data_IF_242297333325
#
_entry.id   IF_242297333325
#
_cell.length_a   1.000
_cell.length_b   1.000
_cell.length_c   1.000
_cell.angle_alpha   90.00
_cell.angle_beta   90.00
_cell.angle_gamma   90.00
#
_symmetry.space_group_name_H-M   'P 1'
#
loop_
_entity.id
_entity.type
_entity.pdbx_description
1 polymer ?
#
# COMPACT_ATOMS: atom_id res chain seq x y z
N UNK A 1 18.54 -11.77 17.56
CA UNK A 1 17.69 -11.23 16.84
C UNK A 1 17.03 -9.86 17.63
N UNK A 2 17.55 -8.61 17.48
CA UNK A 2 16.81 -7.70 17.89
C UNK A 2 15.38 -7.33 17.39
N UNK A 3 14.16 -7.15 18.37
CA UNK A 3 12.93 -6.49 17.40
C UNK A 3 13.34 -5.46 16.68
N UNK A 4 12.85 -5.38 15.29
CA UNK A 4 12.50 -3.79 14.97
C UNK A 4 11.94 -2.51 16.05
N UNK A 5 11.63 -2.89 17.10
CA UNK A 5 11.19 -2.00 18.41
C UNK A 5 12.32 -2.04 19.23
N UNK A 6 13.41 -2.87 19.18
CA UNK A 6 14.76 -2.77 19.95
C UNK A 6 15.89 -1.55 19.24
N UNK A 7 15.52 -1.43 17.81
CA UNK A 7 16.51 -0.30 16.62
C UNK A 7 15.51 0.60 16.97
N UNK A 8 14.07 0.57 17.33
CA UNK A 8 13.58 2.17 17.46
C UNK A 8 13.38 2.44 18.91
N UNK A 9 13.81 2.13 19.48
CA UNK A 9 14.33 2.42 21.24
C UNK A 9 15.47 3.22 21.92
N UNK A 10 16.19 3.33 20.54
CA UNK A 10 17.32 4.29 20.23
C UNK A 10 17.07 5.25 19.82
N UNK A 11 16.71 6.27 20.40
CA UNK A 11 16.09 8.01 20.48
C UNK A 11 16.43 8.66 20.00
N UNK A 12 17.73 8.67 19.55
CA UNK A 12 18.64 8.90 18.21
C UNK A 12 18.44 8.85 17.07
N UNK A 13 18.12 7.67 17.06
CA UNK A 13 18.26 7.25 16.01
C UNK A 13 16.52 7.57 15.26
N UNK A 14 15.54 7.17 15.65
CA UNK A 14 14.30 7.51 15.69
C UNK A 14 14.12 8.74 15.01
N UNK A 15 14.57 9.90 15.64
CA UNK A 15 14.50 10.93 15.64
C UNK A 15 14.82 11.42 14.49
N UNK A 16 16.32 10.86 13.87
CA UNK A 16 16.58 11.16 12.47
C UNK A 16 15.89 10.31 11.64
N UNK A 17 15.73 9.23 11.90
CA UNK A 17 14.44 8.15 10.75
C UNK A 17 13.40 9.19 10.58
N UNK A 18 12.65 9.79 11.51
CA UNK A 18 11.15 10.54 11.22
C UNK A 18 11.90 12.10 10.47
N UNK A 19 12.78 12.83 10.90
CA UNK A 19 13.22 13.35 10.09
C UNK A 19 13.48 13.71 8.32
N UNK A 20 14.23 12.60 8.55
CA UNK A 20 14.62 11.74 6.71
C UNK A 20 13.11 11.87 6.47
N UNK A 21 12.33 11.13 7.29
CA UNK A 21 10.72 11.25 6.14
C UNK A 21 10.10 11.92 5.64
N UNK A 22 9.82 13.22 6.92
CA UNK A 22 9.55 14.41 6.78
C UNK A 22 10.09 14.84 5.38
N UNK A 23 11.60 15.47 5.75
CA UNK A 23 12.24 16.31 4.65
C UNK A 23 11.99 15.76 3.45
N UNK A 24 12.07 14.34 2.99
CA UNK A 24 11.86 13.72 1.79
C UNK A 24 9.86 13.83 1.02
N UNK A 25 8.88 13.58 2.77
CA UNK A 25 7.56 14.37 1.89
C UNK A 25 7.52 15.65 1.58
N UNK A 26 8.28 16.89 2.30
CA UNK A 26 8.30 17.99 2.12
C UNK A 26 9.15 18.35 0.49
N UNK A 27 9.53 17.29 0.67
CA UNK A 27 11.06 17.95 -1.13
C UNK A 27 11.43 15.93 -1.62
N UNK A 28 10.49 15.29 -2.03
CA UNK A 28 10.33 14.20 -2.66
C UNK A 28 11.53 14.06 -3.63
N UNK A 29 12.45 12.70 -3.24
CA UNK A 29 13.43 12.35 -4.48
C UNK A 29 12.49 12.00 -6.00
N UNK A 30 13.22 12.42 -6.88
CA UNK A 30 12.51 11.72 -8.08
C UNK A 30 13.38 10.70 -8.81
N UNK A 31 13.02 9.68 -9.57
CA UNK A 31 13.51 9.14 -10.65
C UNK A 31 14.77 7.92 -10.11
N UNK A 32 14.36 7.56 -8.56
CA UNK A 32 15.33 7.21 -7.98
C UNK A 32 15.53 5.52 -8.48
N UNK A 33 14.62 4.75 -9.77
CA UNK A 33 14.85 4.13 -10.58
C UNK A 33 14.87 2.70 -9.97
N UNK A 34 13.97 2.67 -8.73
CA UNK A 34 14.31 1.19 -7.69
C UNK A 34 13.28 -0.04 -8.43
N UNK A 35 12.16 0.42 -9.05
CA UNK A 35 11.07 -0.17 -9.32
C UNK A 35 11.52 -0.34 -11.35
N UNK A 36 12.73 -0.42 -11.72
CA UNK A 36 12.67 -0.61 -12.95
C UNK A 36 13.25 -2.04 -13.39
N UNK A 37 12.93 -2.70 -14.38
CA UNK A 37 13.32 -3.96 -15.40
C UNK A 37 14.73 -4.49 -15.17
N UNK A 38 15.17 -3.63 -14.96
CA UNK A 38 16.98 -3.49 -15.08
C UNK A 38 17.53 -4.28 -13.53
N UNK A 39 16.57 -3.92 -12.36
CA UNK A 39 16.97 -4.33 -10.82
C UNK A 39 16.11 -5.33 -10.54
N UNK A 40 15.35 -5.95 -11.42
CA UNK A 40 14.94 -7.43 -10.78
C UNK A 40 15.21 -8.27 -11.42
N UNK A 41 16.92 -8.49 -10.86
CA UNK A 41 17.90 -9.50 -11.35
C UNK A 41 17.21 -10.92 -10.94
N UNK A 42 17.25 -11.75 -12.06
CA UNK A 42 16.81 -13.46 -11.88
C UNK A 42 15.14 -13.36 -11.80
N UNK A 43 14.38 -12.31 -12.42
CA UNK A 43 13.40 -12.61 -12.44
C UNK A 43 12.82 -12.10 -13.99
N UNK A 44 11.41 -12.69 -15.20
CA UNK A 44 11.03 -12.33 -15.94
C UNK A 44 10.38 -11.05 -15.37
N UNK A 45 10.30 -9.87 -15.90
CA UNK A 45 9.95 -8.46 -16.46
C UNK A 45 9.61 -8.56 -17.57
N UNK A 46 8.41 -7.41 -17.58
CA UNK A 46 7.30 -6.89 -18.77
C UNK A 46 7.01 -5.28 -17.94
N UNK A 47 7.78 -4.56 -18.69
CA UNK A 47 7.73 -3.30 -18.56
C UNK A 47 7.28 -2.22 -19.64
N UNK A 48 6.05 -1.21 -19.51
CA UNK A 48 5.58 -0.61 -20.44
C UNK A 48 5.17 0.71 -19.86
N UNK A 49 4.19 1.83 -20.67
CA UNK A 49 3.57 3.01 -20.21
C UNK A 49 2.13 3.41 -20.08
N UNK A 50 1.94 3.90 -19.16
CA UNK A 50 0.35 4.26 -19.65
C UNK A 50 0.09 5.71 -19.28
N UNK A 51 0.19 6.66 -20.22
CA UNK A 51 0.03 8.01 -20.28
C UNK A 51 1.57 8.42 -19.58
N UNK A 52 2.51 8.49 -19.88
CA UNK A 52 3.79 8.72 -19.76
C UNK A 52 4.39 8.10 -17.76
N UNK A 53 3.40 6.91 -17.56
CA UNK A 53 3.76 6.49 -16.21
C UNK A 53 3.95 5.04 -16.56
N UNK A 54 5.26 4.59 -15.62
CA UNK A 54 5.71 3.05 -15.79
C UNK A 54 4.65 2.37 -14.91
N UNK A 55 4.97 1.09 -15.92
CA UNK A 55 4.36 0.16 -15.58
C UNK A 55 5.03 -1.35 -15.40
N UNK A 56 5.16 -1.86 -14.31
CA UNK A 56 5.71 -3.04 -14.55
C UNK A 56 5.27 -4.61 -13.86
N UNK A 57 5.54 -5.48 -15.02
CA UNK A 57 5.15 -6.83 -13.87
C UNK A 57 6.04 -7.58 -14.45
N UNK A 58 6.38 -8.59 -12.89
CA UNK A 58 7.42 -8.69 -12.79
C UNK A 58 6.86 -10.39 -12.42
N UNK A 59 7.44 -11.80 -12.64
CA UNK A 59 6.87 -12.59 -12.09
C UNK A 59 8.98 -13.73 -12.22
N UNK A 60 8.27 -15.18 -12.09
CA UNK A 60 9.10 -16.15 -12.39
C UNK A 60 8.67 -17.09 -13.47
N UNK A 61 9.56 -18.21 -13.78
CA UNK A 61 9.22 -19.38 -14.74
C UNK A 61 8.01 -19.42 -14.64
N UNK A 62 7.61 -20.18 -13.47
CA UNK A 62 6.25 -20.76 -13.32
C UNK A 62 5.57 -19.86 -12.29
N UNK A 63 4.33 -19.82 -12.57
CA UNK A 63 3.35 -18.44 -12.07
C UNK A 63 2.37 -19.70 -11.52
N UNK A 64 1.32 -19.57 -10.35
CA UNK A 64 0.85 -19.90 -9.63
C UNK A 64 -0.61 -19.68 -10.33
N UNK A 65 -0.98 -18.28 -11.55
CA UNK A 65 -2.17 -18.21 -11.96
C UNK A 65 -2.29 -16.63 -11.07
N UNK A 66 -2.25 -16.60 -9.82
CA UNK A 66 -2.43 -15.16 -9.35
C UNK A 66 -1.60 -14.14 -9.71
N UNK A 67 -2.18 -13.03 -9.68
CA UNK A 67 -1.52 -12.07 -9.94
C UNK A 67 -1.96 -10.77 -8.86
N UNK A 68 -0.84 -10.32 -8.45
CA UNK A 68 -1.05 -8.69 -7.56
C UNK A 68 -0.88 -7.66 -8.06
N UNK A 69 -1.93 -6.50 -7.97
CA UNK A 69 -1.71 -5.43 -8.52
C UNK A 69 -0.99 -4.47 -7.45
N UNK A 70 0.05 -4.13 -7.41
CA UNK A 70 0.81 -3.14 -6.16
C UNK A 70 1.09 -1.89 -6.32
N UNK A 71 0.27 -1.26 -5.23
CA UNK A 71 0.41 0.56 -4.85
C UNK A 71 1.11 0.74 -3.93
N UNK A 72 2.70 1.48 -3.81
CA UNK A 72 3.30 1.40 -2.98
C UNK A 72 2.54 2.75 -1.69
N UNK A 73 3.47 2.58 -0.56
CA UNK A 73 2.98 3.65 0.00
C UNK A 73 3.94 4.79 -0.14
N UNK A 74 3.92 6.05 1.04
CA UNK A 74 5.05 6.98 1.07
C UNK A 74 4.23 8.52 0.87
N UNK A 75 2.90 8.34 1.38
CA UNK A 75 2.38 9.67 1.31
C UNK A 75 1.56 10.11 0.28
N UNK A 76 2.11 9.60 -1.14
CA UNK A 76 1.16 10.13 -2.06
C UNK A 76 2.25 10.94 -2.85
N UNK A 77 3.21 11.29 -2.19
CA UNK A 77 4.69 12.35 -2.26
C UNK A 77 5.47 11.39 -2.56
N UNK A 78 6.68 10.48 -2.11
CA UNK A 78 7.39 10.07 -2.26
C UNK A 78 7.22 8.51 -3.24
N UNK A 79 8.58 8.36 -3.85
CA UNK A 79 8.82 6.99 -4.96
C UNK A 79 8.61 5.81 -4.20
N UNK A 80 8.25 4.78 -4.42
CA UNK A 80 8.60 3.68 -4.56
C UNK A 80 10.26 3.04 -3.93
N UNK A 81 10.30 2.31 -2.87
CA UNK A 81 11.90 2.07 -2.85
C UNK A 81 12.40 0.38 -2.74
N UNK A 82 13.83 0.47 -2.85
CA UNK A 82 13.81 -1.22 -2.56
C UNK A 82 13.35 -2.08 -1.72
N UNK A 83 12.78 -1.41 -0.82
CA UNK A 83 11.84 -2.02 0.48
C UNK A 83 10.34 -2.25 -0.46
N UNK A 84 9.79 -1.85 -1.08
CA UNK A 84 8.91 -2.36 -2.13
C UNK A 84 9.19 -3.29 -2.72
N UNK A 85 9.87 -3.16 -3.63
CA UNK A 85 11.10 -4.30 -4.70
C UNK A 85 11.33 -5.58 -3.80
N UNK A 86 11.78 -5.71 -2.66
CA UNK A 86 11.82 -7.04 -2.21
C UNK A 86 11.05 -7.45 -2.10
N UNK A 87 9.57 -6.64 -1.50
CA UNK A 87 8.05 -7.28 -1.42
C UNK A 87 7.82 -8.30 -2.65
N UNK A 88 7.73 -7.19 -3.65
CA UNK A 88 7.53 -8.21 -4.97
C UNK A 88 8.27 -9.40 -5.21
N UNK A 89 9.59 -9.11 -4.97
CA UNK A 89 10.39 -10.46 -4.92
C UNK A 89 10.23 -11.55 -4.79
N UNK A 90 10.08 -11.58 -3.34
CA UNK A 90 9.56 -12.47 -2.32
C UNK A 90 8.40 -12.99 -2.82
N UNK A 91 6.98 -12.35 -3.07
CA UNK A 91 6.17 -12.62 -3.15
C UNK A 91 5.78 -13.76 -4.51
N UNK A 92 6.79 -13.21 -5.36
CA UNK A 92 7.06 -14.02 -6.73
C UNK A 92 7.52 -15.01 -6.60
N UNK A 93 9.17 -15.19 -5.92
CA UNK A 93 10.11 -16.26 -5.44
C UNK A 93 9.09 -17.49 -4.52
N UNK A 94 8.69 -16.90 -3.46
CA UNK A 94 7.68 -18.07 -2.80
C UNK A 94 6.25 -18.32 -3.04
N UNK A 95 6.13 -17.98 -3.52
CA UNK A 95 4.44 -18.08 -3.89
C UNK A 95 3.98 -18.57 -5.15
N UNK A 96 4.93 -18.02 -6.13
CA UNK A 96 4.77 -18.11 -7.49
C UNK A 96 3.49 -17.09 -8.22
N UNK A 97 3.22 -16.22 -7.82
CA UNK A 97 2.68 -15.08 -7.79
C UNK A 97 3.03 -14.07 -9.19
N UNK A 98 2.91 -13.75 -9.96
CA UNK A 98 2.94 -12.42 -10.74
C UNK A 98 2.64 -11.19 -10.25
N UNK A 99 3.15 -10.14 -9.76
CA UNK A 99 2.65 -8.68 -9.35
C UNK A 99 3.32 -7.79 -10.50
N UNK A 100 2.39 -6.99 -10.62
CA UNK A 100 2.44 -6.06 -11.32
C UNK A 100 2.45 -4.17 -10.63
N UNK A 101 3.49 -3.62 -10.42
CA UNK A 101 3.60 -2.55 -9.72
C UNK A 101 3.34 -1.27 -10.86
N UNK A 102 2.57 -0.59 -10.60
CA UNK A 102 2.49 0.74 -11.46
C UNK A 102 2.82 2.05 -10.53
N UNK A 103 4.01 3.00 -11.55
CA UNK A 103 4.44 3.89 -10.92
C UNK A 103 3.61 5.28 -11.32
N UNK A 104 2.39 5.20 -10.03
CA UNK A 104 1.68 6.03 -10.31
C UNK A 104 1.73 7.46 -9.93
N UNK A 105 1.11 8.44 -10.57
CA UNK A 105 0.93 9.84 -10.18
C UNK A 105 1.32 10.57 -9.05
N UNK A 106 2.46 10.96 -8.48
CA UNK A 106 2.76 11.61 -7.50
C UNK A 106 2.76 12.97 -6.76
N UNK A 107 1.97 13.94 -5.44
CA UNK A 107 1.91 15.32 -5.20
C UNK A 107 3.38 15.70 -5.30
N UNK A 108 3.99 16.49 -5.26
CA UNK A 108 2.92 17.93 -5.68
C UNK A 108 2.70 17.86 -7.37
N UNK A 109 3.58 17.72 -8.05
CA UNK A 109 3.43 17.48 -9.50
C UNK A 109 1.91 17.27 -10.07
N UNK A 110 1.60 16.02 -9.56
CA UNK A 110 0.30 15.62 -9.49
C UNK A 110 -0.73 15.51 -8.92
N UNK A 111 -1.78 15.57 -8.32
CA UNK A 111 -2.96 15.53 -7.18
C UNK A 111 -4.07 13.89 -7.71
N UNK A 112 -5.02 13.89 -6.98
CA UNK A 112 -5.50 13.21 -6.68
C UNK A 112 -6.49 12.15 -7.78
N UNK A 113 -6.82 13.19 -8.80
CA UNK A 113 -7.37 13.12 -10.44
C UNK A 113 -6.74 12.33 -10.82
N UNK A 114 -5.03 12.51 -11.40
CA UNK A 114 -3.88 12.09 -11.94
C UNK A 114 -3.65 10.88 -11.58
N UNK A 115 -4.26 10.34 -10.31
CA UNK A 115 -3.24 9.05 -10.06
C UNK A 115 -4.56 8.05 -10.09
N UNK A 116 -5.49 8.49 -9.77
CA UNK A 116 -6.82 7.44 -10.29
C UNK A 116 -7.16 7.51 -11.50
N UNK A 117 -6.77 8.52 -12.46
CA UNK A 117 -6.81 8.48 -13.95
C UNK A 117 -6.02 6.80 -14.34
N UNK A 118 -4.61 7.39 -14.12
CA UNK A 118 -3.34 5.99 -14.37
C UNK A 118 -4.00 4.83 -13.99
N UNK A 119 -4.21 4.94 -12.50
CA UNK A 119 -4.15 3.82 -11.58
C UNK A 119 -5.35 2.67 -12.47
N UNK A 120 -6.57 3.30 -12.69
CA UNK A 120 -7.83 3.05 -13.13
C UNK A 120 -7.48 2.07 -14.56
N UNK A 121 -6.46 3.02 -15.90
CA UNK A 121 -6.41 2.72 -16.73
C UNK A 121 -5.37 1.70 -16.67
N UNK A 122 -4.47 1.54 -16.20
CA UNK A 122 -3.47 0.83 -15.90
C UNK A 122 -3.89 -0.60 -15.74
N UNK A 123 -5.21 -0.66 -14.61
CA UNK A 123 -5.65 -1.65 -14.28
C UNK A 123 -6.56 -2.41 -15.47
N UNK A 124 -7.02 -1.78 -16.13
CA UNK A 124 -7.58 -2.01 -17.47
C UNK A 124 -6.50 -3.09 -18.28
N UNK A 125 -5.70 -2.14 -18.43
CA UNK A 125 -4.50 -2.69 -19.34
C UNK A 125 -4.06 -4.09 -18.86
N UNK A 126 -3.57 -4.40 -17.67
CA UNK A 126 -3.32 -5.30 -16.93
C UNK A 126 -4.04 -6.47 -17.05
N UNK A 127 -4.97 -5.98 -16.86
CA UNK A 127 -6.05 -7.33 -16.74
C UNK A 127 -6.75 -8.06 -18.03
N UNK A 128 -6.48 -7.16 -19.55
CA UNK A 128 -6.61 -7.55 -20.61
C UNK A 128 -5.23 -8.18 -21.37
N UNK A 129 -4.31 -7.45 -20.87
CA UNK A 129 -2.92 -8.13 -20.87
C UNK A 129 -2.11 -9.45 -20.67
N UNK A 130 -3.23 -9.93 -19.15
CA UNK A 130 -2.67 -10.88 -18.45
C UNK A 130 -4.44 -11.91 -18.29
N UNK A 131 -4.94 -11.60 -19.54
CA UNK A 131 -6.52 -12.50 -19.67
C UNK A 131 -6.15 -14.21 -18.91
N UNK A 132 -7.46 -14.54 -17.82
CA UNK A 132 -7.31 -15.74 -17.61
C UNK A 132 -6.42 -15.76 -15.85
N UNK A 133 -5.90 -14.63 -15.57
CA UNK A 133 -4.97 -14.81 -14.20
C UNK A 133 -6.24 -14.27 -13.02
N UNK A 134 -5.74 -14.93 -11.60
CA UNK A 134 -6.77 -13.97 -10.80
C UNK A 134 -6.34 -13.33 -10.05
N UNK A 135 -6.91 -11.77 -10.38
CA UNK A 135 -6.40 -10.67 -9.69
C UNK A 135 -6.50 -10.31 -8.17
N UNK A 136 -5.47 -9.46 -8.27
CA UNK A 136 -5.28 -9.58 -6.83
C UNK A 136 -4.77 -8.01 -6.28
N UNK A 137 -5.46 -7.33 -5.10
CA UNK A 137 -4.54 -6.13 -4.79
C UNK A 137 -3.56 -5.73 -3.57
N UNK A 138 -2.84 -5.48 -3.34
CA UNK A 138 -1.69 -5.23 -2.61
C UNK A 138 -1.84 -3.85 -2.78
N UNK A 139 -1.44 -3.12 -1.23
CA UNK A 139 -1.14 -1.68 -0.93
C UNK A 139 -0.67 -1.40 0.65
N UNK A 140 0.19 -0.54 0.55
CA UNK A 140 0.61 -0.08 1.88
C UNK A 140 0.32 1.22 2.08
N UNK A 141 0.57 2.00 3.21
CA UNK A 141 0.20 2.72 3.98
C UNK A 141 -0.59 3.97 2.88
N UNK A 142 -0.22 4.95 1.93
CA UNK A 142 -0.86 5.74 1.07
C UNK A 142 -1.68 4.72 0.11
N UNK A 143 -0.54 3.65 -0.58
CA UNK A 143 -1.10 2.75 -1.37
C UNK A 143 -2.07 1.81 -0.97
N UNK A 144 -2.22 1.92 0.18
CA UNK A 144 -2.98 0.95 0.65
C UNK A 144 -4.31 1.67 0.87
N UNK A 145 -4.45 2.91 1.30
CA UNK A 145 -5.66 4.05 0.99
C UNK A 145 -5.91 3.64 -0.56
N UNK A 146 -5.39 3.98 -1.43
CA UNK A 146 -5.09 3.52 -2.65
C UNK A 146 -5.71 2.76 -3.33
N UNK A 147 -5.45 1.34 -2.68
CA UNK A 147 -5.69 -0.14 -3.62
C UNK A 147 -7.30 -0.13 -2.87
N UNK A 148 -7.95 0.52 -1.84
CA UNK A 148 -9.50 0.63 -1.16
C UNK A 148 -10.51 1.66 -1.84
N UNK A 149 -9.58 2.42 -2.28
CA UNK A 149 -10.65 3.61 -3.17
C UNK A 149 -10.68 2.68 -4.31
N UNK A 150 -9.68 2.15 -5.15
CA UNK A 150 -9.78 1.63 -6.63
C UNK A 150 -10.84 0.67 -6.46
N UNK A 151 -10.78 -0.20 -5.50
CA UNK A 151 -11.79 -1.35 -4.89
C UNK A 151 -12.81 -1.21 -5.06
N UNK A 152 -13.41 -0.18 -4.40
CA UNK A 152 -14.47 0.26 -3.55
C UNK A 152 -14.86 1.03 -5.64
N UNK A 153 -14.28 1.66 -6.12
CA UNK A 153 -14.47 2.23 -7.95
C UNK A 153 -14.65 1.17 -8.54
N UNK A 154 -13.89 -0.06 -8.56
CA UNK A 154 -14.26 -1.03 -9.68
C UNK A 154 -15.39 -1.88 -9.16
N UNK A 155 -16.08 -2.11 -7.93
CA UNK A 155 -17.39 -2.60 -7.48
C UNK A 155 -18.55 -2.01 -7.69
N UNK A 156 -18.63 -0.29 -7.81
CA UNK A 156 -19.52 0.20 -8.14
C UNK A 156 -19.70 0.46 -9.86
N UNK A 157 -18.57 0.78 -10.32
CA UNK A 157 -18.62 0.62 -11.84
C UNK A 157 -18.72 -0.66 -12.71
N UNK A 158 -18.67 -1.69 -11.79
CA UNK A 158 -18.76 -2.86 -12.61
C UNK A 158 -17.91 -3.63 -13.00
N UNK A 159 -16.37 -3.08 -12.74
CA UNK A 159 -15.32 -3.84 -13.70
C UNK A 159 -14.95 -4.90 -13.39
N UNK A 160 -15.12 -5.57 -14.76
CA UNK A 160 -14.39 -7.59 -14.52
C UNK A 160 -13.25 -7.10 -15.33
N UNK A 161 -12.22 -8.17 -14.78
CA UNK A 161 -12.00 -9.15 -13.89
C UNK A 161 -12.37 -8.33 -12.63
N UNK A 162 -12.64 -8.82 -11.07
CA UNK A 162 -12.83 -8.11 -10.22
C UNK A 162 -11.60 -8.62 -9.21
N UNK A 163 -10.91 -7.65 -8.60
CA UNK A 163 -9.83 -8.37 -7.61
C UNK A 163 -10.58 -9.32 -6.67
N UNK A 164 -10.09 -10.71 -6.09
CA UNK A 164 -10.46 -11.52 -4.94
C UNK A 164 -9.94 -11.52 -3.46
N UNK A 165 -9.24 -10.85 -3.76
CA UNK A 165 -8.47 -10.55 -2.74
C UNK A 165 -7.78 -9.23 -2.70
N UNK A 166 -7.25 -8.74 -1.60
CA UNK A 166 -7.18 -7.01 -1.23
C UNK A 166 -6.11 -7.48 0.05
N UNK A 167 -5.03 -6.77 0.10
CA UNK A 167 -4.12 -6.60 1.08
C UNK A 167 -3.81 -5.05 1.38
N UNK A 168 -4.54 -4.83 2.91
CA UNK A 168 -3.97 -3.45 3.10
C UNK A 168 -2.85 -3.61 4.27
N UNK A 169 -1.59 -2.84 4.14
CA UNK A 169 -0.70 -3.04 5.08
C UNK A 169 -0.83 -1.49 5.52
N UNK A 170 -1.25 -1.45 6.68
CA UNK A 170 -0.92 -0.17 7.71
C UNK A 170 -1.47 0.95 6.46
N UNK A 171 -3.05 0.91 6.33
CA UNK A 171 -3.59 1.98 4.96
C UNK A 171 -3.78 3.18 5.17
N UNK A 172 -3.63 4.01 5.01
CA UNK A 172 -3.93 5.66 4.85
C UNK A 172 -5.22 5.84 4.54
N UNK A 173 -6.22 5.37 4.97
CA UNK A 173 -7.69 5.89 4.68
C UNK A 173 -8.67 7.16 5.07
N UNK A 174 -8.09 7.65 5.76
CA UNK A 174 -8.94 9.10 6.45
C UNK A 174 -7.70 10.29 6.02
N UNK A 175 -7.71 10.66 4.85
CA UNK A 175 -6.81 12.01 4.91
C UNK A 175 -7.00 13.54 5.57
N UNK A 176 -8.64 13.18 6.20
CA UNK A 176 -9.05 14.59 7.04
C UNK A 176 -8.14 14.54 8.16
N UNK A 177 -7.18 13.19 8.84
CA UNK A 177 -6.75 13.09 9.89
C UNK A 177 -7.75 13.14 11.28
N UNK A 178 -9.02 13.06 11.54
CA UNK A 178 -9.81 13.82 11.89
C UNK A 178 -10.35 12.64 13.33
N UNK A 179 -9.69 11.37 13.35
CA UNK A 179 -10.13 10.21 13.84
C UNK A 179 -8.87 11.24 15.47
N UNK A 180 -10.22 11.32 16.78
CA UNK A 180 -9.75 11.82 17.76
C UNK A 180 -8.20 11.04 19.02
N UNK A 181 -8.41 9.61 17.98
CA UNK A 181 -7.54 9.04 19.11
C UNK A 181 -6.48 9.13 18.55
N UNK A 182 -5.92 9.84 16.92
CA UNK A 182 -4.59 10.14 15.95
C UNK A 182 -3.53 10.75 16.97
N UNK A 183 -3.91 11.67 17.56
CA UNK A 183 -3.07 12.11 18.39
C UNK A 183 -2.11 11.54 19.73
N UNK A 184 -2.94 10.74 20.45
CA UNK A 184 -2.53 9.69 21.11
C UNK A 184 -1.72 8.35 20.57
N UNK A 185 -1.96 8.24 19.30
CA UNK A 185 -1.20 7.63 18.33
C UNK A 185 -0.09 7.62 18.01
N UNK A 186 -0.08 9.72 17.64
CA UNK A 186 1.03 10.12 17.40
C UNK A 186 2.55 9.83 18.27
N UNK A 187 1.65 10.37 19.33
CA UNK A 187 3.36 9.98 20.24
C UNK A 187 4.34 8.76 20.27
N UNK A 188 3.16 7.83 20.40
CA UNK A 188 3.58 6.01 19.56
C UNK A 188 4.60 5.75 18.62
N UNK A 189 4.49 6.44 17.62
CA UNK A 189 4.75 6.10 15.82
C UNK A 189 6.05 7.27 15.90
N UNK A 190 7.43 6.52 15.93
CA UNK A 190 8.90 7.01 15.68
C UNK A 190 8.88 7.29 14.50
N UNK A 191 8.07 6.75 13.11
CA UNK A 191 8.48 7.28 12.21
C UNK A 191 7.57 8.43 11.50
N UNK A 192 6.21 8.27 11.54
CA UNK A 192 5.24 9.59 10.82
C UNK A 192 4.98 10.15 12.22
N UNK A 193 4.93 11.90 11.39
CA UNK A 193 4.02 12.74 12.33
C UNK A 193 2.42 13.43 11.64
N UNK A 194 2.15 13.84 12.37
CA UNK A 194 0.75 14.90 11.85
C UNK A 194 1.06 15.71 10.80
N UNK A 195 2.34 15.89 11.44
CA UNK A 195 2.77 17.55 10.29
C UNK A 195 2.91 17.14 9.03
N UNK A 196 3.86 16.32 8.89
CA UNK A 196 4.37 14.91 7.39
C UNK A 196 2.61 14.88 6.71
N UNK A 197 1.65 14.32 7.40
CA UNK A 197 0.89 13.80 6.51
C UNK A 197 -0.30 14.72 6.45
N UNK A 198 -0.45 15.87 7.14
CA UNK A 198 -1.24 16.76 6.68
C UNK A 198 -0.61 17.64 5.57
N UNK A 199 0.49 17.95 5.11
CA UNK A 199 1.30 18.41 4.04
C UNK A 199 1.13 17.23 3.43
N UNK A 200 1.47 15.75 2.91
CA UNK A 200 0.99 15.15 2.27
C UNK A 200 -0.14 15.24 1.44
N UNK A 201 -1.24 15.41 2.65
CA UNK A 201 -2.71 15.56 2.36
C UNK A 201 -2.91 16.43 1.58
N UNK A 202 -2.46 17.99 1.83
CA UNK A 202 -3.08 19.01 0.97
C UNK A 202 -2.36 18.68 -0.30
N UNK A 203 -1.10 18.31 -0.19
CA UNK A 203 -0.38 18.18 -2.02
C UNK A 203 -1.32 17.54 -3.11
N UNK A 204 -1.96 15.94 -1.83
CA UNK A 204 -2.25 14.80 -2.70
C UNK A 204 -3.80 15.92 -3.66
N UNK A 205 -4.53 16.05 -2.03
CA UNK A 205 -5.85 16.26 -2.23
C UNK A 205 -5.61 16.98 -3.61
N UNK A 206 -5.27 18.02 -3.29
CA UNK A 206 -5.41 19.69 -4.30
C UNK A 206 -6.68 20.19 -4.35
N UNK A 207 -7.52 20.25 -5.13
CA UNK A 207 -8.76 21.28 -4.92
C UNK A 207 -10.02 20.01 -4.65
N UNK A 208 -9.48 18.59 -4.39
CA UNK A 208 -10.59 17.96 -3.78
C UNK A 208 -11.41 18.12 -2.36
N UNK A 209 -12.23 17.26 -2.06
CA UNK A 209 -12.94 17.09 -0.81
C UNK A 209 -12.44 16.33 -0.31
N UNK A 210 -11.47 15.94 0.99
CA UNK A 210 -11.01 15.14 2.03
C UNK A 210 -11.68 14.11 2.42
N UNK A 211 -13.13 14.33 2.50
CA UNK A 211 -14.29 13.60 2.65
C UNK A 211 -14.38 12.54 1.84
N UNK A 212 -13.91 12.77 0.36
CA UNK A 212 -14.53 11.94 -0.32
C UNK A 212 -14.06 10.96 -0.70
N UNK A 213 -14.93 10.14 -1.04
CA UNK A 213 -14.63 8.16 -0.55
C UNK A 213 -13.45 7.86 -1.85
N UNK A 214 -13.04 8.57 -2.79
CA UNK A 214 -11.81 8.40 -3.81
C UNK A 214 -10.79 8.61 -2.91
N UNK A 215 -10.49 9.94 -2.09
CA UNK A 215 -9.31 10.15 -1.59
C UNK A 215 -9.70 9.68 0.07
N UNK A 216 -10.23 9.23 0.72
CA UNK A 216 -10.80 8.83 1.85
C UNK A 216 -11.42 7.29 2.19
N UNK A 217 -11.18 6.12 1.45
CA UNK A 217 -12.22 5.42 1.08
C UNK A 217 -12.90 4.44 2.89
N UNK A 218 -12.02 5.54 3.34
CA UNK A 218 -13.26 5.07 5.12
C UNK A 218 -14.59 5.58 4.59
N UNK A 219 -14.88 6.73 3.84
CA UNK A 219 -16.00 7.30 3.73
C UNK A 219 -16.88 6.79 3.09
N UNK A 220 -16.35 5.31 2.09
CA UNK A 220 -17.34 4.67 0.94
C UNK A 220 -17.74 3.52 1.71
N UNK A 221 -18.43 2.96 0.75
CA UNK A 221 -19.29 1.59 1.37
C UNK A 221 -18.25 0.85 1.27
N UNK A 222 -18.10 -0.44 2.34
CA UNK A 222 -17.40 -1.41 2.42
C UNK A 222 -18.19 -2.95 1.95
N UNK A 223 -19.18 -3.24 1.42
CA UNK A 223 -19.84 -3.98 1.29
C UNK A 223 -19.50 -5.03 -0.09
N UNK A 224 -19.57 -6.08 -0.64
CA UNK A 224 -18.95 -6.77 -1.76
C UNK A 224 -17.22 -6.57 -2.53
N UNK A 225 -16.59 -6.23 -1.38
CA UNK A 225 -15.39 -5.73 -1.61
C UNK A 225 -14.81 -7.46 -1.90
N UNK A 226 -15.00 -8.47 -1.54
CA UNK A 226 -14.29 -9.94 -1.76
C UNK A 226 -13.68 -10.24 -0.22
N UNK A 227 -12.53 -10.76 -0.47
CA UNK A 227 -11.43 -10.75 0.70
C UNK A 227 -10.08 -9.85 1.11
N UNK A 228 -10.38 -9.09 2.25
CA UNK A 228 -9.34 -8.10 2.60
C UNK A 228 -8.69 -8.74 3.91
N UNK A 229 -7.29 -8.28 3.86
CA UNK A 229 -6.73 -8.57 4.83
C UNK A 229 -5.71 -7.33 5.78
N UNK A 230 -6.57 -7.20 6.35
CA UNK A 230 -6.06 -5.94 6.94
C UNK A 230 -4.80 -5.95 8.10
N UNK A 231 -3.86 -5.04 8.00
CA UNK A 231 -2.63 -5.46 8.67
C UNK A 231 -2.31 -3.98 9.27
N UNK A 232 -1.83 -3.99 10.45
CA UNK A 232 -1.26 -2.60 11.05
C UNK A 232 -0.91 -2.71 12.65
N UNK A 233 0.30 -2.24 12.99
CA UNK A 233 0.86 -2.22 13.84
C UNK A 233 0.39 -1.06 15.36
N UNK A 234 0.41 -1.74 16.60
CA UNK A 234 -0.24 -1.16 17.37
C UNK A 234 0.99 0.25 18.20
N UNK A 235 1.98 0.35 17.46
CA UNK A 235 3.40 1.96 17.18
C UNK A 235 3.23 2.66 16.18
N UNK A 236 1.77 2.56 15.71
CA UNK A 236 2.06 3.34 14.38
C UNK A 236 0.56 4.27 14.31
N UNK A 237 0.62 5.89 14.36
CA UNK A 237 0.25 6.79 14.29
C UNK A 237 -1.67 6.48 13.05
N UNK A 238 -1.85 5.63 12.33
CA UNK A 238 -2.80 5.10 11.81
C UNK A 238 -3.56 4.26 11.95
N UNK A 239 -3.11 3.80 13.29
CA UNK A 239 -3.72 2.53 13.58
C UNK A 239 -5.13 2.76 14.07
N UNK A 240 -5.42 3.71 14.88
CA UNK A 240 -6.96 4.29 15.19
C UNK A 240 -8.01 4.15 14.08
N UNK A 241 -7.51 4.65 12.46
CA UNK A 241 -8.09 4.82 11.82
C UNK A 241 -8.03 2.95 10.87
N UNK A 242 -7.18 2.20 10.82
CA UNK A 242 -7.22 0.78 10.64
C UNK A 242 -8.35 0.50 11.59
N UNK A 243 -8.56 0.38 13.09
CA UNK A 243 -9.25 -0.40 13.87
C UNK A 243 -10.93 0.15 13.66
N UNK A 244 -10.68 1.77 12.74
CA UNK A 244 -12.01 1.99 12.61
C UNK A 244 -12.51 1.52 11.27
N UNK A 245 -12.07 1.12 10.16
CA UNK A 245 -11.54 0.47 9.03
C UNK A 245 -12.54 -1.00 9.30
N UNK A 246 -11.37 -1.99 10.09
CA UNK A 246 -11.86 -3.22 10.51
C UNK A 246 -13.55 -3.05 10.98
N UNK A 247 -13.58 -2.31 12.03
CA UNK A 247 -14.81 -2.33 12.50
C UNK A 247 -16.08 -2.31 10.84
N UNK A 248 -15.69 -1.10 10.61
CA UNK A 248 -16.62 -1.05 9.30
C UNK A 248 -16.52 -2.37 8.31
N UNK A 249 -15.23 -2.85 7.96
CA UNK A 249 -15.31 -4.27 6.96
C UNK A 249 -16.18 -5.27 7.68
N UNK A 250 -15.91 -5.40 8.72
CA UNK A 250 -16.46 -6.44 9.53
C UNK A 250 -17.75 -6.90 9.71
N UNK A 251 -18.40 -5.29 9.66
CA UNK A 251 -20.31 -4.73 9.47
C UNK A 251 -20.91 -5.22 8.02
N UNK A 252 -19.88 -5.47 7.19
CA UNK A 252 -19.93 -5.25 5.41
C UNK A 252 -20.43 -6.03 5.00
N UNK A 253 -21.52 -6.89 4.37
CA UNK A 253 -22.49 -7.62 3.34
C UNK A 253 -21.14 -7.90 2.20
N UNK A 254 -21.19 -9.40 2.21
CA UNK A 254 -20.60 -9.45 0.67
C UNK A 254 -18.74 -9.59 1.06
N UNK A 255 -18.16 -9.19 1.99
CA UNK A 255 -17.06 -8.70 2.92
C UNK A 255 -16.05 -9.51 3.72
N UNK A 256 -15.14 -10.21 3.09
CA UNK A 256 -14.80 -10.92 4.30
C UNK A 256 -13.23 -10.61 4.55
N UNK A 257 -13.06 -10.48 6.30
CA UNK A 257 -12.27 -9.43 6.62
C UNK A 257 -10.97 -10.89 7.46
N UNK A 258 -10.13 -10.71 7.09
CA UNK A 258 -8.74 -11.09 7.94
C UNK A 258 -7.84 -9.57 8.19
N UNK A 259 -7.81 -9.44 9.91
CA UNK A 259 -7.39 -8.80 10.44
C UNK A 259 -5.97 -9.60 11.31
N UNK A 260 -4.79 -8.52 10.98
CA UNK A 260 -3.68 -8.97 12.01
C UNK A 260 -3.49 -7.23 12.78
N UNK A 261 -2.85 -7.11 13.88
CA UNK A 261 -2.57 -6.17 14.68
C UNK A 261 -1.34 -6.63 15.39
N UNK A 262 0.28 -6.29 14.36
CA UNK A 262 1.19 -6.68 15.39
C UNK A 262 1.53 -5.64 16.57
N UNK A 263 1.53 -6.44 17.56
CA UNK A 263 2.20 -6.14 18.80
C UNK A 263 3.43 -5.19 19.05
N UNK A 264 3.80 -3.56 19.21
CA UNK A 264 4.89 -2.81 18.79
C UNK A 264 5.54 -2.38 17.60
N UNK A 265 4.51 -3.35 16.31
CA UNK A 265 4.96 -2.99 15.33
C UNK A 265 4.60 -1.63 14.69
N UNK A 266 5.41 -1.08 14.50
CA UNK A 266 5.32 0.24 13.77
C UNK A 266 5.08 0.31 12.33
N UNK A 267 4.62 2.07 11.56
CA UNK A 267 4.39 1.98 10.42
C UNK A 267 5.09 1.29 9.61
N UNK A 268 4.15 0.55 8.04
CA UNK A 268 4.37 -0.58 7.51
C UNK A 268 5.73 -1.30 7.93
N UNK A 269 5.62 -1.89 8.97
CA UNK A 269 6.87 -2.88 9.70
C UNK A 269 7.25 -3.76 8.56
N UNK A 270 6.85 -4.12 7.64
CA UNK A 270 6.48 -5.14 6.33
C UNK A 270 7.52 -4.72 5.52
N UNK A 271 8.31 -3.52 5.13
CA UNK A 271 8.92 -2.65 4.29
C UNK A 271 10.59 -3.08 5.01
N UNK A 272 10.63 -3.42 6.33
CA UNK A 272 11.89 -4.45 6.74
C UNK A 272 12.38 -5.63 6.73
N UNK A 273 11.83 -5.64 5.24
CA UNK A 273 11.86 -7.39 5.08
C UNK A 273 13.08 -7.53 4.18
N UNK A 274 14.00 -8.56 4.42
CA UNK A 274 13.89 -9.68 5.23
C UNK A 274 14.75 -9.17 6.74
N UNK A 275 15.15 -8.23 6.83
CA UNK A 275 16.11 -7.94 7.90
C UNK A 275 15.24 -7.96 9.34
N UNK A 276 14.23 -8.23 9.95
CA UNK A 276 13.32 -7.95 10.79
C UNK A 276 12.60 -9.45 10.89
N UNK A 277 12.24 -10.17 11.56
CA UNK A 277 11.55 -11.77 11.52
C UNK A 277 10.24 -10.92 11.23
N UNK A 278 9.31 -9.69 12.26
CA UNK A 278 8.67 -9.77 12.00
C UNK A 278 7.93 -9.27 10.56
N UNK A 279 8.74 -8.80 9.60
CA UNK A 279 8.63 -8.03 8.85
C UNK A 279 8.59 -9.39 7.55
N UNK A 280 9.28 -10.42 7.75
CA UNK A 280 9.16 -11.34 7.03
C UNK A 280 8.35 -12.21 7.16
N UNK A 281 7.33 -12.40 8.62
CA UNK A 281 6.61 -12.96 8.63
C UNK A 281 5.14 -12.30 8.33
N UNK A 282 5.13 -11.17 8.21
CA UNK A 282 4.11 -10.06 7.27
C UNK A 282 4.13 -10.71 6.04
N UNK A 283 5.56 -10.66 5.83
CA UNK A 283 5.47 -11.38 3.83
C UNK A 283 5.38 -12.68 3.73
N UNK A 284 5.22 -13.54 4.56
CA UNK A 284 4.38 -15.12 4.95
C UNK A 284 3.08 -15.07 4.88
N UNK A 285 2.74 -14.21 6.01
CA UNK A 285 0.88 -14.28 6.11
C UNK A 285 0.15 -13.88 4.60
N UNK A 286 1.04 -12.43 4.24
CA UNK A 286 0.52 -11.89 3.18
C UNK A 286 0.66 -13.06 1.51
N UNK A 287 1.50 -13.57 1.59
CA UNK A 287 1.27 -14.73 0.23
C UNK A 287 0.79 -15.49 0.47
N UNK A 288 0.57 -15.93 1.82
CA UNK A 288 -0.41 -17.49 2.14
C UNK A 288 -1.71 -17.19 1.94
N UNK A 289 -2.06 -15.68 2.58
CA UNK A 289 -3.56 -14.87 2.43
C UNK A 289 -3.98 -15.12 0.71
N UNK A 290 -3.05 -14.68 -0.45
CA UNK A 290 -2.98 -14.84 -1.84
C UNK A 290 -3.15 -16.24 -2.32
N UNK A 291 -2.40 -17.63 -1.76
CA UNK A 291 -2.80 -19.03 -2.33
C UNK A 291 -3.56 -19.93 -1.43
N UNK A 292 -4.24 -19.01 -0.51
CA UNK A 292 -5.36 -20.36 0.59
C UNK A 292 -6.50 -20.02 -0.17
N UNK A 293 -7.40 -20.96 0.01
CA UNK A 293 -8.70 -20.56 -1.13
C UNK A 293 -9.49 -20.35 0.43
#
# INVERSE_FOLDING_TARGET
>A
MKLLADLILNGAETMKMSENIKKNFDNPERNNGELRADKFKGFITDEWNVDGFNVITVSGKKTNGGHVIFLHGGGYVAEATASHRRIIEELVKMYGLKVTFIDYPLAPEHTYEKTHEIVMKAYREITIKNYGDEFYLFGDSAGGGLALAVLQILRDEKIIPFPKKTVLMSPWVDLTMSNPKIGEAAERDPLLTMDCLYHAAERYIGNGDAKNAVLSPIFGRMDNLGKIFLLTGTHEILNPDCRKLKTKLMAAYGTELEFYEGEKMVHDWILATPFYLEAFKAIEMVGEFYVNG
#
